data_IF_814102799136
#
_entry.id   IF_814102799136
#
_cell.length_a   1.000
_cell.length_b   1.000
_cell.length_c   1.000
_cell.angle_alpha   90.00
_cell.angle_beta   90.00
_cell.angle_gamma   90.00
#
_symmetry.space_group_name_H-M   'P 1'
#
loop_
_entity.id
_entity.type
_entity.pdbx_description
1 polymer ?
#
# COMPACT_ATOMS: atom_id res chain seq x y z
N UNK A 1 45.97 -27.66 -14.69
CA UNK A 1 44.52 -28.42 -14.84
C UNK A 1 43.84 -27.86 -13.51
N UNK A 2 42.33 -27.25 -13.93
CA UNK A 2 41.20 -26.94 -15.02
C UNK A 2 40.67 -25.63 -14.57
N UNK A 3 40.85 -24.95 -15.93
CA UNK A 3 39.91 -23.49 -15.83
C UNK A 3 38.69 -24.50 -15.91
N UNK A 4 37.58 -23.66 -15.16
CA UNK A 4 35.70 -23.77 -15.12
C UNK A 4 35.46 -22.93 -15.21
N UNK A 5 35.35 -21.84 -16.32
CA UNK A 5 34.41 -21.14 -17.29
C UNK A 5 32.75 -22.01 -17.18
N UNK A 6 31.90 -20.90 -16.39
CA UNK A 6 30.76 -20.70 -16.70
C UNK A 6 30.34 -19.94 -16.48
N UNK A 7 29.92 -18.96 -17.84
CA UNK A 7 29.45 -18.62 -18.81
C UNK A 7 28.37 -17.20 -18.01
N UNK A 8 28.82 -15.99 -17.96
CA UNK A 8 28.12 -14.99 -18.77
C UNK A 8 26.92 -15.05 -19.43
N UNK A 9 25.57 -15.03 -19.10
CA UNK A 9 24.50 -15.43 -19.56
C UNK A 9 24.11 -14.21 -19.80
N UNK A 10 24.69 -12.85 -20.42
CA UNK A 10 24.10 -12.53 -21.32
C UNK A 10 23.39 -12.34 -22.64
N UNK A 11 22.06 -12.62 -22.49
CA UNK A 11 21.45 -12.27 -23.61
C UNK A 11 19.47 -12.11 -23.24
N UNK A 12 19.28 -11.23 -23.06
CA UNK A 12 17.21 -11.38 -23.54
C UNK A 12 16.99 -9.81 -24.18
N UNK A 13 17.07 -9.15 -25.18
CA UNK A 13 16.97 -8.00 -25.50
C UNK A 13 16.48 -7.30 -24.70
N UNK A 14 16.76 -6.05 -24.58
CA UNK A 14 16.52 -4.80 -23.38
C UNK A 14 15.66 -4.12 -24.16
N UNK A 15 14.51 -4.65 -24.24
CA UNK A 15 13.39 -4.06 -24.11
C UNK A 15 12.97 -3.22 -22.96
N UNK A 16 12.41 -2.02 -23.60
CA UNK A 16 11.93 -1.89 -21.93
C UNK A 16 11.79 -2.46 -20.96
N UNK A 17 10.23 -3.60 -21.52
CA UNK A 17 9.87 -4.52 -20.82
C UNK A 17 11.16 -5.09 -19.69
N UNK A 18 11.33 -5.85 -20.36
CA UNK A 18 13.06 -6.70 -19.95
C UNK A 18 13.96 -5.84 -18.90
N UNK A 19 14.38 -4.96 -19.37
CA UNK A 19 14.98 -3.87 -17.59
C UNK A 19 14.00 -3.52 -16.78
N UNK A 20 12.87 -3.28 -17.08
CA UNK A 20 11.89 -2.99 -15.89
C UNK A 20 11.57 -4.15 -14.52
N UNK A 21 11.46 -5.72 -15.41
CA UNK A 21 11.21 -6.94 -14.68
C UNK A 21 12.20 -6.69 -13.96
N UNK A 22 13.61 -6.90 -14.17
CA UNK A 22 14.59 -7.04 -13.57
C UNK A 22 15.19 -6.34 -12.82
N UNK A 23 14.46 -4.86 -12.97
CA UNK A 23 14.71 -3.68 -11.47
C UNK A 23 13.82 -3.93 -10.76
N UNK A 24 12.62 -4.27 -11.29
CA UNK A 24 11.32 -4.71 -9.80
C UNK A 24 11.72 -5.93 -9.23
N UNK A 25 12.74 -7.38 -9.47
CA UNK A 25 13.09 -7.88 -8.92
C UNK A 25 14.22 -8.00 -8.15
N UNK A 26 14.86 -6.99 -8.65
CA UNK A 26 16.26 -6.47 -7.52
C UNK A 26 15.57 -5.83 -6.48
N UNK A 27 13.95 -4.69 -6.27
CA UNK A 27 13.29 -4.26 -5.43
C UNK A 27 13.31 -5.20 -4.42
N UNK A 28 12.41 -6.43 -4.98
CA UNK A 28 11.83 -7.28 -4.39
C UNK A 28 12.54 -8.25 -3.37
N UNK A 29 13.98 -8.68 -3.90
CA UNK A 29 14.99 -9.45 -3.12
C UNK A 29 15.98 -8.29 -2.02
N UNK A 30 15.77 -7.02 -2.50
CA UNK A 30 16.17 -6.07 -1.20
C UNK A 30 15.23 -5.42 0.09
N UNK A 31 13.92 -5.38 -0.69
CA UNK A 31 13.18 -5.17 0.53
C UNK A 31 12.66 -6.11 1.09
N UNK A 32 11.97 -7.11 0.29
CA UNK A 32 11.22 -8.42 0.79
C UNK A 32 9.98 -8.32 -0.53
N UNK A 33 9.03 -9.49 0.12
CA UNK A 33 7.88 -9.45 -1.11
C UNK A 33 6.90 -8.36 -0.85
N UNK A 34 6.53 -8.15 -2.47
CA UNK A 34 5.63 -6.78 -1.90
C UNK A 34 5.68 -5.66 -1.51
N UNK A 35 7.26 -5.16 -1.68
CA UNK A 35 7.58 -3.67 -1.75
C UNK A 35 7.76 -2.94 -2.69
N UNK A 36 7.26 -3.55 -4.33
CA UNK A 36 7.06 -3.26 -5.01
C UNK A 36 6.12 -3.72 -5.81
N UNK A 37 4.71 -3.69 -6.64
CA UNK A 37 3.53 -3.72 -6.98
C UNK A 37 3.17 -3.03 -8.16
N UNK A 38 3.02 -3.87 -9.62
CA UNK A 38 1.44 -2.96 -10.53
C UNK A 38 0.22 -2.63 -9.12
N UNK A 39 0.04 -1.05 -9.66
CA UNK A 39 -1.21 -1.17 -8.70
C UNK A 39 -2.30 -1.47 -9.24
N UNK A 40 -2.47 -2.37 -10.53
CA UNK A 40 -3.31 -2.95 -10.97
C UNK A 40 -3.91 -4.12 -10.34
N UNK A 41 -2.71 -5.04 -10.08
CA UNK A 41 -2.47 -6.09 -9.14
C UNK A 41 -2.44 -5.88 -7.78
N UNK A 42 -2.49 -4.60 -7.35
CA UNK A 42 -2.93 -4.67 -6.04
C UNK A 42 -4.06 -5.18 -5.77
N UNK A 43 -4.17 -5.67 -5.07
CA UNK A 43 -6.11 -6.08 -4.72
C UNK A 43 -5.77 -4.89 -3.80
N UNK A 44 -7.23 -4.15 -4.12
CA UNK A 44 -7.60 -2.78 -3.41
C UNK A 44 -7.33 -3.97 -1.92
N UNK A 45 -6.77 -3.24 -0.56
CA UNK A 45 -6.67 -4.28 0.71
C UNK A 45 -8.47 -2.85 1.07
N UNK A 46 -9.13 -3.90 1.19
CA UNK A 46 -10.05 -3.69 1.45
C UNK A 46 -9.42 -3.10 3.24
N UNK A 47 -10.02 -1.39 3.77
CA UNK A 47 -9.86 -0.94 4.59
C UNK A 47 -10.77 -1.29 5.81
N UNK A 48 -10.57 -1.65 6.92
CA UNK A 48 -11.49 -1.74 8.03
C UNK A 48 -11.24 -0.87 8.66
N UNK A 49 -12.81 -0.28 8.69
CA UNK A 49 -13.06 1.09 9.40
C UNK A 49 -13.52 0.98 10.71
N UNK A 50 -13.42 1.62 11.69
CA UNK A 50 -13.68 1.83 12.67
C UNK A 50 -15.09 2.41 12.69
N UNK A 51 -16.04 2.12 13.27
CA UNK A 51 -17.44 2.86 13.80
C UNK A 51 -17.33 4.14 14.47
N UNK A 52 -18.02 5.39 14.56
CA UNK A 52 -17.30 6.65 14.91
C UNK A 52 -18.66 6.83 16.24
N UNK A 53 -19.61 6.20 16.26
CA UNK A 53 -20.08 5.96 16.90
C UNK A 53 -21.56 7.07 16.79
N UNK A 54 -21.78 7.70 15.69
CA UNK A 54 -22.47 8.10 14.73
C UNK A 54 -22.99 7.89 13.95
N UNK A 55 -24.19 6.90 13.53
CA UNK A 55 -24.68 5.88 12.39
C UNK A 55 -24.42 7.27 11.28
N UNK A 56 -24.84 8.04 11.49
CA UNK A 56 -25.06 9.50 10.54
C UNK A 56 -23.66 9.51 9.22
N UNK A 57 -22.36 9.62 10.32
CA UNK A 57 -21.39 9.84 9.91
C UNK A 57 -20.82 8.82 9.75
N UNK A 58 -21.03 7.34 10.15
CA UNK A 58 -20.46 6.27 9.61
C UNK A 58 -20.61 5.85 8.36
N UNK A 59 -22.54 6.42 7.63
CA UNK A 59 -23.32 6.24 6.89
C UNK A 59 -22.46 7.33 5.72
N UNK A 60 -22.11 8.42 6.10
CA UNK A 60 -21.29 8.86 5.09
C UNK A 60 -19.80 9.13 4.69
N UNK A 61 -19.15 8.47 5.58
CA UNK A 61 -18.25 7.82 5.42
C UNK A 61 -17.94 6.21 4.38
N UNK A 62 -19.21 6.27 3.76
CA UNK A 62 -19.36 4.59 2.95
C UNK A 62 -19.35 3.38 3.74
N UNK A 63 -20.32 3.86 5.28
CA UNK A 63 -20.61 2.47 5.42
C UNK A 63 -19.92 2.09 6.63
N UNK A 64 -18.52 2.64 6.51
CA UNK A 64 -17.42 2.38 7.24
C UNK A 64 -16.57 2.60 8.54
N UNK A 65 -16.98 3.82 8.21
CA UNK A 65 -16.76 4.68 9.57
C UNK A 65 -15.47 5.06 9.62
N UNK A 66 -14.70 5.54 10.29
CA UNK A 66 -12.74 6.02 10.58
C UNK A 66 -12.01 4.49 10.04
N UNK A 67 -11.13 4.96 9.15
CA UNK A 67 -10.01 3.94 8.51
C UNK A 67 -8.86 3.59 9.45
N UNK A 68 -8.85 2.41 9.62
CA UNK A 68 -7.77 2.01 10.29
C UNK A 68 -6.45 2.19 9.90
N UNK A 69 -5.40 1.99 10.21
CA UNK A 69 -4.22 2.52 9.62
C UNK A 69 -3.95 3.97 8.77
N UNK A 70 -4.52 4.56 9.18
CA UNK A 70 -4.46 5.88 8.77
C UNK A 70 -4.72 7.07 9.55
N UNK A 71 -4.22 8.43 9.10
CA UNK A 71 -4.34 9.66 10.02
C UNK A 71 -5.71 10.31 9.49
N UNK A 72 -6.23 10.47 10.31
CA UNK A 72 -7.67 11.39 10.20
C UNK A 72 -7.62 12.98 10.87
N UNK A 73 -8.31 13.57 10.43
CA UNK A 73 -7.86 14.64 10.98
C UNK A 73 -9.27 15.59 10.76
N UNK A 74 -9.81 15.86 12.00
CA UNK A 74 -11.26 16.77 12.58
C UNK A 74 -11.22 18.26 12.77
N UNK A 75 -11.55 18.46 12.01
CA UNK A 75 -11.71 20.06 12.20
C UNK A 75 -12.76 21.12 12.56
N UNK A 76 -13.36 21.86 13.21
CA UNK A 76 -14.18 22.66 13.95
C UNK A 76 -14.00 23.57 15.07
N UNK A 77 -15.21 24.44 15.46
CA UNK A 77 -15.16 24.67 16.83
C UNK A 77 -15.10 24.06 18.04
N UNK A 78 -14.10 24.25 19.01
CA UNK A 78 -13.62 23.55 20.26
C UNK A 78 -14.56 23.13 20.21
N UNK A 79 -16.01 23.80 20.77
CA UNK A 79 -16.84 23.20 21.73
C UNK A 79 -17.64 22.27 21.84
N UNK A 80 -17.89 21.80 20.36
CA UNK A 80 -19.14 20.91 20.06
C UNK A 80 -19.15 19.42 19.96
N UNK A 81 -18.18 18.70 19.32
CA UNK A 81 -17.84 17.70 18.84
C UNK A 81 -16.76 17.06 18.65
N UNK A 82 -15.42 17.69 18.87
CA UNK A 82 -14.23 17.22 18.39
C UNK A 82 -13.94 16.39 19.34
N UNK A 83 -13.53 16.66 20.75
CA UNK A 83 -13.40 15.52 22.14
C UNK A 83 -14.42 14.52 22.21
N UNK A 84 -15.73 14.64 21.89
CA UNK A 84 -16.66 13.38 22.31
C UNK A 84 -16.48 12.43 21.19
N UNK A 85 -16.27 12.84 19.70
CA UNK A 85 -16.00 12.03 18.80
C UNK A 85 -14.60 11.05 18.57
N UNK A 86 -13.94 11.78 19.23
CA UNK A 86 -12.48 11.05 19.61
C UNK A 86 -12.63 9.93 20.98
N UNK A 87 -13.26 10.01 21.56
CA UNK A 87 -12.99 8.94 22.70
C UNK A 87 -14.43 8.37 22.47
N UNK A 88 -15.06 8.15 21.49
CA UNK A 88 -16.06 6.68 20.94
C UNK A 88 -15.52 6.12 20.13
#
# INVERSE_FOLDING_TARGET
MAKKTKTRKKSAAETPAGMLDNAVGQIEQAFGPGSIMKLSDATTHKIEGIGTGALSLDLALGGQGMPRGRIVELYGPESRARQPLLFT
#
